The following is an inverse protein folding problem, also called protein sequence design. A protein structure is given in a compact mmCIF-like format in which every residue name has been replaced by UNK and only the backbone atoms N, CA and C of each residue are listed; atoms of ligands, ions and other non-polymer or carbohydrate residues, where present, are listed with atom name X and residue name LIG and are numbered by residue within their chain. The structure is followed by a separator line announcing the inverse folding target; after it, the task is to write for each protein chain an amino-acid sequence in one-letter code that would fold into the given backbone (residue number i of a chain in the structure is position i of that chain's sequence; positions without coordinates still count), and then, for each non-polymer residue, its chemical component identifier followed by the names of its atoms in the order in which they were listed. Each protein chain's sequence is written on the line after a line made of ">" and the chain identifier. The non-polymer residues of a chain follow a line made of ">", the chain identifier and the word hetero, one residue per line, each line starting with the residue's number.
data_IF_879304045102
#
_entry.id   IF_879304045102
#
_cell.length_a   1.000
_cell.length_b   1.000
_cell.length_c   1.000
_cell.angle_alpha   90.00
_cell.angle_beta   90.00
_cell.angle_gamma   90.00
#
_symmetry.space_group_name_H-M   'P 1'
#
loop_
_entity.id
_entity.type
_entity.pdbx_description
1 polymer ?
#
# COMPACT_ATOMS: atom_id res chain seq x y z
N UNK A 1 5.69 -2.11 -4.14
CA UNK A 1 5.82 -3.53 -3.76
C UNK A 1 5.15 -4.86 -5.16
N UNK A 2 5.51 -5.64 -4.93
CA UNK A 2 5.76 -6.85 -5.87
C UNK A 2 4.20 -6.83 -6.54
N UNK A 3 3.69 -6.99 -8.03
CA UNK A 3 2.39 -7.61 -8.42
C UNK A 3 1.54 -8.49 -7.38
N UNK A 4 2.22 -9.51 -6.76
CA UNK A 4 1.10 -10.79 -6.05
C UNK A 4 0.91 -10.16 -5.08
N UNK A 5 1.70 -9.23 -4.26
CA UNK A 5 1.19 -8.83 -3.35
C UNK A 5 0.06 -7.97 -3.08
N UNK A 6 -0.04 -7.07 -4.07
CA UNK A 6 -1.47 -6.45 -4.06
C UNK A 6 -2.53 -6.99 -4.74
N UNK A 7 -2.48 -8.00 -5.36
CA UNK A 7 -3.16 -9.19 -5.83
C UNK A 7 -4.08 -10.33 -4.61
N UNK A 8 -2.66 -10.28 -3.53
CA UNK A 8 -2.95 -11.18 -2.63
C UNK A 8 -3.97 -10.06 -1.79
N UNK A 9 -3.81 -8.94 -1.47
CA UNK A 9 -4.67 -7.94 -0.48
C UNK A 9 -5.33 -7.36 -1.23
N UNK A 10 -5.96 -8.11 -2.22
CA UNK A 10 -7.57 -7.44 -3.55
C UNK A 10 -7.19 -5.80 -3.93
N UNK A 11 -6.14 -4.95 -3.91
CA UNK A 11 -5.65 -4.36 -4.27
C UNK A 11 -6.12 -3.72 -5.69
N UNK A 12 -5.24 -4.71 -6.33
CA UNK A 12 -5.49 -4.84 -7.70
C UNK A 12 -6.66 -5.38 -8.23
N UNK A 13 -7.56 -5.74 -7.66
CA UNK A 13 -8.78 -5.89 -8.24
C UNK A 13 -9.86 -4.50 -8.24
N UNK A 14 -9.48 -3.96 -6.28
CA UNK A 14 -10.77 -2.77 -6.46
C UNK A 14 -10.09 -1.50 -6.68
N UNK A 15 -8.69 -1.04 -6.18
CA UNK A 15 -7.95 0.20 -6.13
C UNK A 15 -6.94 0.49 -7.45
N UNK A 16 -7.26 -0.73 -8.59
CA UNK A 16 -5.76 -0.02 -9.77
C UNK A 16 -6.44 0.62 -10.21
N UNK A 17 -7.14 1.42 -10.69
CA UNK A 17 -7.68 2.71 -11.78
C UNK A 17 -6.95 4.07 -10.57
N UNK A 18 -7.22 3.43 -9.16
CA UNK A 18 -6.30 4.55 -8.13
C UNK A 18 -4.75 4.56 -7.84
N UNK A 19 -4.52 3.36 -8.39
CA UNK A 19 -2.99 2.94 -7.91
C UNK A 19 -1.99 3.78 -9.40
N UNK A 20 -1.13 4.18 -9.09
CA UNK A 20 -0.11 4.16 -10.80
C UNK A 20 0.62 3.26 -11.10
N UNK A 21 0.65 3.34 -12.21
CA UNK A 21 1.13 2.71 -13.42
C UNK A 21 2.14 1.44 -12.76
N UNK A 22 2.08 0.10 -13.04
CA UNK A 22 3.42 -1.09 -12.50
C UNK A 22 4.68 -0.47 -13.39
N UNK A 23 5.80 -0.38 -12.25
CA UNK A 23 7.33 0.10 -12.93
C UNK A 23 7.63 -1.73 -13.19
N UNK A 24 7.94 -1.81 -14.41
CA UNK A 24 8.60 -3.43 -14.85
C UNK A 24 10.22 -2.97 -14.68
N UNK A 25 10.81 -3.88 -13.23
CA UNK A 25 12.05 -3.74 -13.07
C UNK A 25 12.53 -5.06 -13.26
N UNK A 26 13.44 -5.53 -13.70
CA UNK A 26 14.32 -6.78 -13.88
C UNK A 26 12.73 -7.86 -14.48
N UNK A 27 12.44 -8.59 -14.12
CA UNK A 27 11.48 -9.92 -14.32
C UNK A 27 10.09 -9.64 -13.33
N UNK A 28 9.81 -8.39 -12.94
CA UNK A 28 8.40 -8.70 -12.29
C UNK A 28 7.82 -6.74 -11.98
N UNK A 29 6.58 -6.95 -12.14
CA UNK A 29 5.68 -5.61 -12.28
C UNK A 29 5.55 -5.57 -10.27
N UNK A 30 6.06 -4.16 -10.33
CA UNK A 30 6.34 -3.37 -9.04
C UNK A 30 5.03 -2.24 -8.99
N UNK A 31 4.52 -2.09 -7.99
CA UNK A 31 3.65 -1.04 -7.67
C UNK A 31 3.76 0.06 -6.43
N UNK A 32 3.97 1.22 -6.44
CA UNK A 32 3.95 2.54 -5.68
C UNK A 32 2.76 2.06 -5.02
N UNK A 33 3.17 2.30 -3.41
CA UNK A 33 2.21 1.59 -2.30
C UNK A 33 0.91 2.71 -2.18
N UNK A 34 -0.10 2.31 -2.53
CA UNK A 34 -1.60 3.44 -2.14
C UNK A 34 -1.30 3.25 -0.78
N UNK A 35 -1.29 2.33 0.37
CA UNK A 35 -1.71 1.84 1.53
C UNK A 35 -0.86 0.82 1.97
N UNK A 36 -0.38 1.26 3.49
CA UNK A 36 0.96 0.55 4.18
C UNK A 36 -0.19 -0.83 4.70
N UNK A 37 -1.12 -1.11 4.97
CA UNK A 37 -1.53 -2.44 5.40
C UNK A 37 -1.08 -3.45 4.72
N UNK A 38 -0.80 -3.97 3.31
CA UNK A 38 0.13 -4.91 2.89
C UNK A 38 1.48 -5.29 3.63
N UNK A 39 2.36 -4.28 3.68
CA UNK A 39 3.40 -4.49 4.50
C UNK A 39 3.69 -4.44 6.27
N UNK A 40 2.37 -4.10 6.62
CA UNK A 40 2.32 -4.34 8.04
C UNK A 40 1.80 -6.05 8.01
N UNK A 41 0.92 -6.36 7.25
CA UNK A 41 0.85 -7.69 7.92
C UNK A 41 1.92 -8.66 6.85
N UNK A 42 2.68 -7.98 6.21
CA UNK A 42 4.09 -8.66 5.74
C UNK A 42 4.70 -9.06 7.32
N UNK A 43 5.14 -7.77 7.79
CA UNK A 43 5.60 -8.13 8.93
C UNK A 43 5.15 -9.04 10.43
N UNK A 44 3.86 -8.90 10.23
CA UNK A 44 3.33 -9.84 11.30
C UNK A 44 4.09 -11.00 11.24
N UNK A 45 3.59 -11.75 9.58
CA UNK A 45 4.17 -12.89 9.34
C UNK A 45 5.55 -13.41 9.42
N UNK A 46 6.39 -12.12 10.10
CA UNK A 46 7.72 -12.64 10.49
C UNK A 46 8.15 -13.61 10.89
N UNK A 47 6.94 -13.27 12.16
CA UNK A 47 7.44 -14.20 13.47
C UNK A 47 5.73 -14.86 13.79
N UNK A 48 5.96 -15.62 14.57
CA UNK A 48 5.49 -16.85 15.05
C UNK A 48 4.75 -15.91 16.51
N UNK A 49 3.27 -15.43 16.45
CA UNK A 49 3.05 -14.65 17.74
C UNK A 49 2.27 -15.88 18.24
N UNK A 50 1.90 -15.92 19.66
CA UNK A 50 1.00 -16.82 20.58
C UNK A 50 -0.03 -15.89 20.44
N UNK A 51 -1.32 -16.08 21.21
CA UNK A 51 -2.77 -15.15 21.67
C UNK A 51 -1.99 -13.92 22.49
N UNK A 52 -1.21 -14.67 23.64
CA UNK A 52 -0.64 -13.28 24.88
C UNK A 52 0.11 -12.30 24.13
N UNK A 53 0.44 -12.12 22.97
CA UNK A 53 1.48 -11.34 22.24
C UNK A 53 0.28 -10.35 21.61
N UNK A 54 -0.96 -10.78 21.75
CA UNK A 54 -2.34 -9.78 21.46
C UNK A 54 -2.68 -9.10 22.21
N UNK A 55 -2.93 -7.86 22.15
CA UNK A 55 -3.09 -7.44 20.60
C UNK A 55 -1.87 -6.75 20.19
N UNK A 56 -1.21 -6.63 18.85
CA UNK A 56 0.02 -6.28 18.44
C UNK A 56 -0.71 -4.93 17.49
N UNK A 57 0.04 -3.94 17.47
CA UNK A 57 -0.15 -2.84 17.25
C UNK A 57 1.21 -2.07 16.00
N UNK A 58 0.76 -1.65 14.89
CA UNK A 58 2.08 -1.20 14.27
C UNK A 58 1.48 0.07 13.88
N UNK A 59 2.12 0.88 13.85
CA UNK A 59 2.34 2.38 13.31
C UNK A 59 3.57 2.95 12.30
N UNK A 60 3.47 3.26 11.78
CA UNK A 60 4.09 4.05 10.25
C UNK A 60 4.04 5.02 10.23
N UNK A 61 4.49 6.47 9.96
CA UNK A 61 4.37 7.50 9.14
C UNK A 61 5.04 7.23 7.57
N UNK A 62 4.11 6.54 6.76
CA UNK A 62 4.38 6.12 5.51
C UNK A 62 3.77 6.42 4.66
N UNK A 63 4.66 7.29 3.68
CA UNK A 63 4.62 7.84 2.65
C UNK A 63 4.15 6.80 1.06
N UNK A 64 2.50 7.33 1.27
CA UNK A 64 1.87 6.31 0.25
C UNK A 64 1.47 7.23 -1.11
N UNK A 65 1.14 6.74 -2.23
CA UNK A 65 0.92 7.63 -3.81
C UNK A 65 -0.25 6.79 -4.29
N UNK A 66 -1.33 7.94 -4.28
CA UNK A 66 -2.74 7.44 -4.93
C UNK A 66 -2.87 8.35 -6.13
N UNK A 67 -3.28 7.62 -7.42
CA UNK A 67 -3.75 8.32 -8.24
C UNK A 67 -5.03 8.85 -8.84
N UNK A 68 -5.18 10.34 -8.45
CA UNK A 68 -5.93 10.84 -7.96
C UNK A 68 -6.58 11.63 -9.19
N UNK A 69 -7.77 11.84 -10.15
CA UNK A 69 -7.76 12.37 -11.09
C UNK A 69 -7.39 13.80 -10.77
N UNK A 70 -6.95 14.61 -12.00
CA UNK A 70 -6.26 16.20 -12.27
C UNK A 70 -7.38 17.21 -11.38
N UNK A 71 -8.53 17.11 -11.89
CA UNK A 71 -9.87 17.30 -11.79
C UNK A 71 -10.32 17.47 -10.16
N UNK A 72 -9.96 16.52 -9.27
CA UNK A 72 -10.36 16.72 -7.81
C UNK A 72 -9.30 16.80 -7.04
N UNK A 73 -8.60 17.21 -7.32
CA UNK A 73 -6.82 17.90 -6.58
C UNK A 73 -7.50 18.94 -5.61
N UNK A 74 -7.01 18.97 -4.56
CA UNK A 74 -7.55 20.66 -3.84
C UNK A 74 -6.59 20.81 -2.46
N UNK A 75 -5.57 21.71 -2.47
CA UNK A 75 -4.44 21.99 -1.78
C UNK A 75 -3.99 21.17 -1.43
N UNK A 76 -4.25 21.25 0.15
CA UNK A 76 -3.32 20.21 1.11
C UNK A 76 -4.57 18.95 1.28
N UNK A 77 -5.60 19.35 0.73
CA UNK A 77 -6.63 18.03 1.60
C UNK A 77 -6.81 16.87 0.86
N UNK A 78 -6.62 17.34 -0.53
CA UNK A 78 -6.38 15.95 -1.61
C UNK A 78 -5.37 16.27 -2.76
N UNK A 79 -4.47 14.88 -2.12
CA UNK A 79 -3.25 15.42 -2.94
C UNK A 79 -2.71 13.98 -3.32
N UNK A 80 -1.81 13.79 -4.59
CA UNK A 80 -1.28 12.33 -4.96
C UNK A 80 -0.21 11.79 -4.27
N UNK A 81 0.36 12.83 -3.22
CA UNK A 81 1.80 11.64 -2.24
C UNK A 81 1.66 12.39 -0.78
N UNK A 82 0.64 11.72 0.06
CA UNK A 82 0.79 12.01 1.10
C UNK A 82 0.97 10.79 2.25
N UNK A 83 1.30 11.54 3.66
CA UNK A 83 2.34 10.26 4.55
C UNK A 83 0.76 10.12 5.28
N UNK A 84 0.60 8.81 5.95
CA UNK A 84 -0.16 8.38 7.18
C UNK A 84 0.33 7.78 7.97
#
# INVERSE_FOLDING_TARGET
>A
GRANLWQTSGHLEFYQEGMFAPMEIDSGDYYIKPMNCPFHIQIFQGEKRSYRDLPVRYAELGTVYRYEKSGVLHGLMRVRGFTQ
#
